data_IF_632982110815
#
_entry.id   IF_632982110815
#
_cell.length_a   1.000
_cell.length_b   1.000
_cell.length_c   1.000
_cell.angle_alpha   90.00
_cell.angle_beta   90.00
_cell.angle_gamma   90.00
#
_symmetry.space_group_name_H-M   'P 1'
#
loop_
_entity.id
_entity.type
_entity.pdbx_description
1 polymer ?
#
# COMPACT_ATOMS: atom_id res chain seq x y z
N UNK A 1 -71.46 23.90 22.73
CA UNK A 1 -70.89 24.59 21.76
C UNK A 1 -70.14 25.71 23.26
N UNK A 2 -68.85 25.75 22.73
CA UNK A 2 -67.75 26.66 23.05
C UNK A 2 -66.45 26.80 22.67
N UNK A 3 -66.38 27.12 21.55
CA UNK A 3 -65.03 27.74 21.18
C UNK A 3 -64.60 28.91 21.00
N UNK A 4 -64.22 29.62 22.29
CA UNK A 4 -64.16 31.36 22.46
C UNK A 4 -62.94 31.65 23.67
N UNK A 5 -62.01 30.58 23.40
CA UNK A 5 -61.57 30.72 24.74
C UNK A 5 -59.84 30.59 24.28
N UNK A 6 -59.40 30.46 23.00
CA UNK A 6 -58.13 30.47 22.75
C UNK A 6 -57.72 31.29 21.28
N UNK A 7 -58.16 32.25 21.42
CA UNK A 7 -57.89 32.91 20.55
C UNK A 7 -56.51 34.03 20.19
N UNK A 8 -55.78 34.25 21.10
CA UNK A 8 -54.66 34.96 20.87
C UNK A 8 -53.34 34.35 20.83
N UNK A 9 -53.40 32.80 21.64
CA UNK A 9 -52.21 31.55 21.64
C UNK A 9 -52.07 31.46 19.78
N UNK A 10 -53.49 31.25 18.96
CA UNK A 10 -53.18 30.61 17.84
C UNK A 10 -53.70 31.63 16.87
N UNK A 11 -53.57 32.85 17.03
CA UNK A 11 -52.82 34.17 16.39
C UNK A 11 -51.86 34.32 16.36
N UNK A 12 -51.00 34.11 17.62
CA UNK A 12 -49.06 33.92 17.14
C UNK A 12 -48.53 33.20 16.79
N UNK A 13 -49.52 31.67 16.74
CA UNK A 13 -48.79 30.46 15.88
C UNK A 13 -48.87 30.59 14.41
N UNK A 14 -50.40 31.87 14.13
CA UNK A 14 -50.05 31.68 12.51
C UNK A 14 -49.41 32.78 12.01
N UNK A 15 -49.09 34.08 13.56
CA UNK A 15 -48.27 34.53 12.60
C UNK A 15 -46.55 34.13 12.25
N UNK A 16 -46.35 33.12 13.26
CA UNK A 16 -44.69 33.07 13.50
C UNK A 16 -44.78 31.88 11.94
N UNK A 17 -45.88 31.59 12.10
CA UNK A 17 -46.17 30.49 10.53
C UNK A 17 -45.79 30.86 9.44
N UNK A 18 -46.54 31.82 8.79
CA UNK A 18 -46.86 33.04 7.94
C UNK A 18 -45.14 33.71 7.60
N UNK A 19 -44.59 33.85 8.96
CA UNK A 19 -43.06 34.68 8.85
C UNK A 19 -42.50 33.61 8.40
N UNK A 20 -42.17 32.12 8.88
CA UNK A 20 -41.25 31.41 8.21
C UNK A 20 -41.40 30.49 6.73
N UNK A 21 -43.06 30.77 6.54
CA UNK A 21 -42.96 30.72 5.14
C UNK A 21 -42.79 31.49 4.61
N UNK A 22 -42.93 32.92 4.69
CA UNK A 22 -41.84 34.29 3.68
C UNK A 22 -40.62 33.93 3.54
N UNK A 23 -40.27 33.64 4.79
CA UNK A 23 -38.81 33.48 4.50
C UNK A 23 -38.35 32.54 3.70
N UNK A 24 -39.10 30.85 3.77
CA UNK A 24 -38.42 29.78 2.98
C UNK A 24 -39.07 30.38 0.99
N UNK A 25 -40.38 30.85 1.20
CA UNK A 25 -40.61 31.65 -0.31
C UNK A 25 -39.32 32.52 -0.82
N UNK A 26 -38.86 33.65 -0.07
CA UNK A 26 -38.06 34.46 -0.72
C UNK A 26 -36.32 34.10 -0.21
N UNK A 27 -36.19 32.89 0.61
CA UNK A 27 -34.96 31.84 0.35
C UNK A 27 -34.75 31.86 -1.03
N UNK A 28 -33.48 32.49 -1.66
CA UNK A 28 -32.56 31.75 -2.63
C UNK A 28 -31.55 30.90 -2.55
N UNK A 29 -31.59 29.68 -2.96
CA UNK A 29 -30.55 29.33 -2.71
C UNK A 29 -29.67 29.21 -3.51
N UNK A 30 -28.47 29.53 -2.94
CA UNK A 30 -26.80 29.70 -3.99
C UNK A 30 -27.15 28.64 -4.95
N UNK A 31 -27.16 29.30 -6.33
CA UNK A 31 -26.80 28.18 -7.93
C UNK A 31 -26.00 28.01 -8.17
N UNK A 32 -26.49 26.27 -7.64
CA UNK A 32 -25.51 25.40 -7.68
C UNK A 32 -24.99 25.13 -8.70
N UNK A 33 -23.75 25.48 -9.59
CA UNK A 33 -23.52 25.29 -10.75
C UNK A 33 -23.34 23.76 -10.76
N UNK A 34 -23.29 22.93 -12.32
CA UNK A 34 -23.06 21.65 -12.46
C UNK A 34 -21.59 20.85 -12.15
N UNK A 35 -20.40 21.86 -11.66
CA UNK A 35 -19.32 21.69 -11.51
C UNK A 35 -18.82 22.29 -10.41
N UNK A 36 -19.59 22.55 -9.19
CA UNK A 36 -19.52 22.83 -7.89
C UNK A 36 -18.85 22.27 -7.13
N UNK A 37 -19.12 20.80 -7.29
CA UNK A 37 -18.57 19.37 -6.48
C UNK A 37 -17.05 19.35 -6.59
N UNK A 38 -16.65 19.64 -8.06
CA UNK A 38 -15.66 19.47 -8.78
C UNK A 38 -14.63 20.47 -8.91
N UNK A 39 -15.02 22.11 -8.50
CA UNK A 39 -14.42 22.87 -8.15
C UNK A 39 -14.09 23.30 -7.02
N UNK A 40 -14.84 22.73 -6.21
CA UNK A 40 -14.50 23.06 -4.72
C UNK A 40 -13.50 21.54 -3.98
N UNK A 41 -13.47 20.22 -4.66
CA UNK A 41 -12.36 19.56 -4.06
C UNK A 41 -11.10 19.46 -5.44
N UNK A 42 -9.66 18.95 -4.46
CA UNK A 42 -8.44 19.19 -4.72
C UNK A 42 -8.65 17.54 -5.28
N UNK A 43 -8.40 17.30 -6.89
CA UNK A 43 -8.12 15.81 -7.28
C UNK A 43 -7.16 15.22 -6.84
N UNK A 44 -7.29 14.16 -5.96
CA UNK A 44 -5.99 13.45 -5.65
C UNK A 44 -5.59 12.99 -6.90
N UNK A 45 -4.00 13.14 -7.28
CA UNK A 45 -3.29 12.70 -8.14
C UNK A 45 -2.28 11.37 -6.88
N UNK A 46 -2.12 10.09 -7.34
CA UNK A 46 -1.09 9.49 -6.52
C UNK A 46 -0.07 9.64 -7.49
N UNK A 47 1.30 10.23 -6.38
CA UNK A 47 2.84 10.32 -6.62
C UNK A 47 3.02 9.33 -7.48
N UNK A 48 4.17 9.76 -8.17
CA UNK A 48 4.98 8.57 -9.16
C UNK A 48 5.81 8.27 -8.38
N UNK A 49 5.57 6.53 -7.87
CA UNK A 49 6.67 6.11 -7.22
C UNK A 49 7.67 6.41 -7.41
N UNK A 50 8.75 6.88 -6.35
CA UNK A 50 10.22 7.32 -7.10
C UNK A 50 10.57 5.91 -7.39
N UNK A 51 12.00 6.59 -8.19
CA UNK A 51 12.57 5.48 -9.58
C UNK A 51 13.63 4.74 -8.57
N UNK A 52 13.58 3.44 -7.94
CA UNK A 52 14.29 3.02 -7.16
C UNK A 52 15.58 2.75 -7.95
N UNK A 53 16.63 3.19 -6.90
CA UNK A 53 18.39 3.01 -7.55
C UNK A 53 18.49 1.97 -7.76
N UNK A 54 18.02 0.72 -7.19
CA UNK A 54 18.66 -0.31 -6.92
C UNK A 54 17.93 -1.50 -8.39
N UNK A 55 16.32 -0.77 -8.83
CA UNK A 55 16.29 -1.17 -9.88
C UNK A 55 16.64 -1.33 -11.63
N UNK A 56 17.51 -0.21 -11.37
CA UNK A 56 17.95 0.99 -12.66
C UNK A 56 18.53 0.22 -13.36
N UNK A 57 19.17 -0.77 -12.90
CA UNK A 57 20.25 -2.05 -13.76
C UNK A 57 20.23 -3.39 -13.56
N UNK A 58 19.13 -3.92 -13.70
CA UNK A 58 18.91 -5.64 -12.93
C UNK A 58 18.94 -6.43 -14.28
N UNK A 59 18.81 -5.75 -15.64
CA UNK A 59 18.92 -6.23 -16.85
C UNK A 59 20.65 -6.55 -17.09
N UNK A 60 21.19 -5.51 -16.73
CA UNK A 60 22.93 -5.75 -16.87
C UNK A 60 23.38 -6.64 -15.91
N UNK A 61 22.69 -6.68 -14.59
CA UNK A 61 23.35 -7.51 -13.44
C UNK A 61 22.94 -8.72 -13.44
N UNK A 62 21.82 -9.23 -14.07
CA UNK A 62 21.35 -10.33 -14.22
C UNK A 62 22.40 -11.04 -16.04
N UNK A 63 22.34 -10.01 -16.75
CA UNK A 63 23.39 -10.78 -17.65
C UNK A 63 24.95 -10.72 -17.32
N UNK A 64 25.36 -10.21 -16.12
CA UNK A 64 26.29 -10.60 -15.89
C UNK A 64 26.78 -11.66 -15.46
N UNK A 65 25.97 -12.02 -14.38
CA UNK A 65 25.63 -13.46 -13.29
C UNK A 65 25.50 -14.51 -14.39
N UNK A 66 24.88 -14.34 -15.58
CA UNK A 66 24.82 -15.61 -16.56
C UNK A 66 26.05 -15.98 -17.57
N UNK A 67 26.70 -14.53 -17.45
CA UNK A 67 28.28 -14.08 -18.42
C UNK A 67 29.53 -15.07 -17.43
N UNK A 68 28.85 -14.82 -16.01
CA UNK A 68 29.72 -15.41 -14.89
C UNK A 68 30.28 -16.83 -14.73
N UNK A 69 31.64 -16.95 -15.70
CA UNK A 69 32.09 -18.54 -15.64
C UNK A 69 31.85 -18.85 -13.98
N UNK A 70 31.56 -20.32 -13.72
CA UNK A 70 31.52 -21.08 -12.55
C UNK A 70 33.20 -21.13 -12.48
N UNK A 71 33.70 -20.23 -11.51
CA UNK A 71 35.11 -21.09 -11.32
C UNK A 71 35.35 -22.36 -10.15
N UNK A 72 35.14 -23.09 -10.61
CA UNK A 72 35.73 -24.58 -10.13
C UNK A 72 36.91 -24.59 -9.49
N UNK A 73 37.35 -24.38 -8.54
CA UNK A 73 38.41 -24.78 -7.81
C UNK A 73 38.97 -26.21 -8.35
N UNK A 74 39.65 -26.17 -9.00
CA UNK A 74 40.06 -27.11 -9.83
C UNK A 74 40.49 -27.83 -11.22
N UNK A 75 39.47 -26.90 -12.12
CA UNK A 75 39.23 -27.34 -13.38
C UNK A 75 40.72 -27.35 -13.99
N UNK A 76 41.25 -28.90 -13.68
CA UNK A 76 42.81 -29.12 -14.29
C UNK A 76 42.20 -29.19 -15.89
N UNK A 77 43.70 -29.20 -16.89
CA UNK A 77 43.27 -29.72 -18.35
C UNK A 77 42.62 -31.29 -18.39
N UNK A 78 41.95 -31.48 -19.26
CA UNK A 78 40.80 -32.72 -19.75
C UNK A 78 41.87 -33.90 -19.41
N UNK A 79 41.53 -34.56 -18.04
CA UNK A 79 42.46 -35.59 -18.44
C UNK A 79 43.27 -36.11 -16.76
N UNK A 80 43.17 -35.15 -16.29
CA UNK A 80 43.91 -34.85 -14.74
C UNK A 80 42.90 -35.49 -13.42
N UNK A 81 42.77 -36.64 -13.29
CA UNK A 81 42.41 -37.21 -12.11
C UNK A 81 42.99 -36.72 -11.19
N UNK A 82 42.08 -35.51 -10.24
CA UNK A 82 42.54 -35.47 -8.64
C UNK A 82 42.29 -36.49 -8.21
N UNK A 83 43.18 -36.57 -7.45
CA UNK A 83 43.32 -37.83 -6.29
C UNK A 83 42.09 -37.13 -5.00
N UNK A 84 40.86 -38.05 -5.23
CA UNK A 84 40.18 -37.82 -4.52
C UNK A 84 40.43 -38.16 -3.20
N UNK A 85 41.65 -37.50 -2.08
CA UNK A 85 42.45 -37.88 -0.99
C UNK A 85 41.24 -37.80 -0.17
N UNK A 86 41.48 -39.18 0.71
CA UNK A 86 40.84 -39.90 1.67
C UNK A 86 40.44 -38.37 3.05
N UNK A 87 39.36 -38.17 2.51
CA UNK A 87 38.65 -36.61 3.30
C UNK A 87 38.73 -37.49 4.79
N UNK A 88 38.20 -38.75 4.94
CA UNK A 88 38.45 -39.29 6.51
C UNK A 88 39.44 -40.02 6.87
N UNK A 89 40.28 -39.65 7.64
CA UNK A 89 41.06 -40.21 8.65
C UNK A 89 40.53 -41.44 9.01
N UNK A 90 40.84 -42.73 8.49
CA UNK A 90 40.29 -43.92 9.22
C UNK A 90 41.39 -44.01 10.54
N UNK A 91 40.37 -43.64 11.47
CA UNK A 91 41.14 -43.78 12.71
C UNK A 91 41.60 -45.32 13.26
N UNK A 92 42.88 -45.44 13.29
CA UNK A 92 43.53 -46.26 13.64
C UNK A 92 42.76 -47.10 14.46
N UNK A 93 42.69 -48.79 14.07
CA UNK A 93 41.45 -49.03 15.36
C UNK A 93 42.08 -49.14 16.79
N UNK A 94 41.18 -48.56 17.47
CA UNK A 94 41.17 -48.11 19.16
C UNK A 94 41.40 -49.29 19.97
N UNK A 95 42.31 -50.18 19.64
CA UNK A 95 42.58 -51.71 20.46
C UNK A 95 43.44 -50.73 21.54
N UNK A 96 42.70 -49.37 22.46
CA UNK A 96 43.34 -49.28 23.46
C UNK A 96 42.42 -47.81 24.42
N UNK A 97 41.54 -47.33 23.85
CA UNK A 97 40.42 -47.01 24.60
C UNK A 97 39.37 -47.71 25.51
N UNK A 98 39.53 -48.08 26.88
CA UNK A 98 38.94 -48.54 27.89
C UNK A 98 38.08 -47.97 28.48
N UNK A 99 36.32 -48.82 28.61
CA UNK A 99 35.46 -48.84 29.30
C UNK A 99 35.32 -47.57 29.60
N UNK A 100 34.18 -46.93 29.75
CA UNK A 100 33.21 -45.86 29.93
C UNK A 100 31.44 -46.33 29.29
#
# INVERSE_FOLDING_TARGET
>A
MPHARDAPSSLLHQLSGDLYLKELKNYKPAALSPNDADAHVHKFAMPKAPPSPEESDIAKDLKSYEEQPVEVEGQAEQGQVVDEGNWFEEDEPEEEHAAH
#
